data_IF_069213185505
#
_entry.id   IF_069213185505
#
_cell.length_a   1.000
_cell.length_b   1.000
_cell.length_c   1.000
_cell.angle_alpha   90.00
_cell.angle_beta   90.00
_cell.angle_gamma   90.00
#
_symmetry.space_group_name_H-M   'P 1'
#
loop_
_entity.id
_entity.type
_entity.pdbx_description
1 polymer ?
#
# COMPACT_ATOMS: atom_id res chain seq x y z
N UNK A 1 6.50 -24.61 -15.43
CA UNK A 1 4.91 -24.07 -14.30
C UNK A 1 4.83 -23.88 -12.80
N UNK A 2 5.18 -22.63 -12.56
CA UNK A 2 5.00 -22.60 -11.44
C UNK A 2 3.74 -23.11 -10.70
N UNK A 3 4.59 -23.40 -9.17
CA UNK A 3 3.43 -24.64 -8.17
C UNK A 3 3.15 -23.05 -7.20
N UNK A 4 1.95 -23.17 -6.45
CA UNK A 4 1.41 -22.52 -5.94
C UNK A 4 1.00 -23.68 -4.14
N UNK A 5 1.46 -23.11 -3.32
CA UNK A 5 1.36 -24.05 -2.16
C UNK A 5 0.61 -23.04 -1.31
N UNK A 6 -0.83 -23.39 -0.87
CA UNK A 6 -1.92 -22.71 0.09
C UNK A 6 -2.08 -23.07 1.20
N UNK A 7 -2.04 -23.04 2.58
CA UNK A 7 -2.25 -23.43 3.55
C UNK A 7 -4.12 -23.72 3.95
N UNK A 8 -4.23 -25.05 4.12
CA UNK A 8 -5.22 -24.71 4.55
C UNK A 8 -5.60 -25.67 5.68
N UNK A 9 -7.01 -25.95 6.29
CA UNK A 9 -7.58 -26.29 7.39
C UNK A 9 -6.98 -27.47 7.40
N UNK A 10 -7.04 -28.90 6.31
CA UNK A 10 -7.24 -29.94 6.12
C UNK A 10 -5.89 -30.37 5.60
N UNK A 11 -4.26 -29.41 5.17
CA UNK A 11 -3.55 -29.60 4.77
C UNK A 11 -2.76 -28.58 3.62
N UNK A 12 -2.15 -29.06 3.08
CA UNK A 12 -1.61 -28.08 1.73
C UNK A 12 -2.14 -28.25 0.40
N UNK A 13 -2.65 -27.34 -0.13
CA UNK A 13 -3.44 -27.25 -1.66
C UNK A 13 -2.30 -27.02 -2.13
N UNK A 14 -1.83 -27.41 -3.16
CA UNK A 14 -0.85 -27.62 -4.79
C UNK A 14 -1.88 -27.13 -5.81
N UNK A 15 -1.66 -26.06 -6.07
CA UNK A 15 -1.74 -25.55 -7.76
C UNK A 15 -0.53 -25.29 -8.48
N UNK A 16 -1.35 -25.75 -9.91
CA UNK A 16 -0.61 -25.97 -10.98
C UNK A 16 -1.56 -25.16 -12.12
N UNK A 17 -0.47 -23.50 -12.23
CA UNK A 17 -0.67 -22.89 -13.39
C UNK A 17 -0.49 -21.65 -13.66
N UNK A 18 -0.40 -20.62 -14.58
CA UNK A 18 0.00 -19.18 -14.06
C UNK A 18 -1.13 -18.47 -13.55
N UNK A 19 -0.63 -18.47 -12.37
CA UNK A 19 -1.87 -17.29 -11.80
C UNK A 19 -1.33 -16.01 -11.84
N UNK A 20 -0.22 -15.36 -12.64
CA UNK A 20 0.27 -14.12 -12.80
C UNK A 20 1.79 -14.12 -11.88
N UNK A 21 2.12 -12.69 -11.99
CA UNK A 21 3.19 -12.59 -10.78
C UNK A 21 3.60 -13.04 -9.20
N UNK A 22 4.56 -13.63 -8.64
CA UNK A 22 4.54 -13.94 -7.78
C UNK A 22 5.22 -12.50 -6.57
N UNK A 23 5.07 -12.98 -5.47
CA UNK A 23 5.31 -12.60 -4.43
C UNK A 23 7.38 -12.86 -4.67
N UNK A 24 7.53 -11.41 -4.93
CA UNK A 24 9.37 -11.80 -5.23
C UNK A 24 9.52 -11.55 -3.57
N UNK A 25 9.08 -11.46 -3.09
CA UNK A 25 9.63 -11.48 -1.10
C UNK A 25 10.28 -13.63 -1.31
N UNK A 26 11.70 -13.68 -0.52
CA UNK A 26 12.17 -15.10 -1.04
C UNK A 26 11.38 -16.09 -0.23
N UNK A 27 10.97 -16.97 -0.70
CA UNK A 27 10.68 -18.02 0.07
C UNK A 27 9.27 -18.35 -0.23
N UNK A 28 8.36 -16.98 -0.48
CA UNK A 28 7.24 -16.51 -0.26
C UNK A 28 5.75 -17.39 -1.23
N UNK A 29 6.70 -17.52 -2.66
CA UNK A 29 5.49 -18.00 -3.83
C UNK A 29 4.30 -17.78 -3.83
N UNK A 30 3.73 -16.54 -3.21
CA UNK A 30 2.40 -16.25 -2.95
C UNK A 30 1.73 -15.58 -4.32
N UNK A 31 0.43 -15.19 -4.39
CA UNK A 31 -0.45 -14.57 -5.70
C UNK A 31 0.57 -12.91 -5.10
N UNK A 32 1.41 -12.68 -5.94
CA UNK A 32 1.40 -11.03 -6.32
C UNK A 32 0.67 -9.89 -6.62
N UNK A 33 -0.09 -9.46 -5.69
CA UNK A 33 -1.66 -8.45 -5.94
C UNK A 33 -0.96 -7.16 -6.08
N UNK A 34 0.18 -6.50 -5.27
CA UNK A 34 0.85 -5.06 -5.02
C UNK A 34 2.30 -4.40 -5.34
N UNK A 35 2.26 -4.08 -5.66
CA UNK A 35 3.72 -3.20 -6.39
C UNK A 35 4.48 -2.25 -5.47
N UNK A 36 5.23 -2.48 -5.18
CA UNK A 36 6.09 -1.72 -4.49
C UNK A 36 6.75 0.12 -4.81
N UNK A 37 5.99 1.28 -4.32
CA UNK A 37 5.91 2.49 -4.39
C UNK A 37 7.07 3.04 -4.23
N UNK A 38 7.92 2.47 -3.13
CA UNK A 38 8.87 3.35 -2.50
C UNK A 38 9.92 3.90 -3.67
N UNK A 39 9.97 5.82 -3.63
CA UNK A 39 10.76 5.87 -4.60
C UNK A 39 12.58 5.77 -4.96
N UNK A 40 13.02 5.23 -5.90
CA UNK A 40 14.21 4.70 -6.22
C UNK A 40 14.86 6.32 -6.92
N UNK A 41 14.51 7.32 -6.84
CA UNK A 41 14.72 8.31 -8.07
C UNK A 41 14.54 8.29 -9.25
N UNK A 42 14.68 9.86 -10.19
CA UNK A 42 14.10 9.89 -11.77
C UNK A 42 12.70 9.94 -11.90
N UNK A 43 11.58 9.91 -10.93
CA UNK A 43 10.16 9.66 -10.77
C UNK A 43 10.16 7.84 -11.30
N UNK A 44 10.96 7.13 -10.32
CA UNK A 44 10.96 5.58 -10.67
C UNK A 44 10.46 5.26 -9.24
N UNK A 45 9.67 4.47 -9.02
CA UNK A 45 9.47 3.26 -7.78
C UNK A 45 10.14 1.85 -8.19
N UNK A 46 9.63 1.09 -6.81
CA UNK A 46 11.35 0.06 -6.77
C UNK A 46 9.71 -0.98 -7.56
N UNK A 47 8.75 -1.22 -7.94
CA UNK A 47 8.30 -1.60 -8.50
C UNK A 47 7.75 -3.63 -8.14
N UNK A 48 8.69 -3.90 -7.05
CA UNK A 48 9.12 -5.15 -6.44
C UNK A 48 7.38 -5.42 -6.37
N UNK A 49 6.83 -6.95 -7.20
CA UNK A 49 5.87 -7.38 -6.47
C UNK A 49 5.72 -8.12 -5.32
N UNK A 50 4.69 -8.20 -4.54
CA UNK A 50 4.27 -8.29 -3.17
C UNK A 50 2.84 -9.22 -3.32
N UNK A 51 2.56 -10.17 -2.14
CA UNK A 51 1.39 -10.58 -1.79
C UNK A 51 0.98 -9.53 -0.03
N UNK A 52 -0.22 -9.40 -0.15
CA UNK A 52 -0.78 -8.91 0.96
C UNK A 52 0.00 -8.55 2.02
N UNK A 53 0.26 -10.13 2.66
CA UNK A 53 1.23 -10.18 3.67
C UNK A 53 3.31 -9.06 3.61
N UNK A 54 3.12 -9.27 2.47
CA UNK A 54 4.75 -8.48 2.36
C UNK A 54 4.21 -7.40 1.91
N UNK A 55 2.99 -6.48 1.77
CA UNK A 55 2.91 -5.23 1.38
C UNK A 55 2.20 -4.48 2.52
N UNK A 56 3.51 -3.57 2.72
CA UNK A 56 3.29 -2.62 3.91
C UNK A 56 2.20 -1.92 3.47
N UNK A 57 1.64 -1.36 3.56
CA UNK A 57 0.78 -0.03 3.56
C UNK A 57 0.61 0.76 4.56
N UNK A 58 1.58 2.40 4.14
CA UNK A 58 2.48 3.15 4.47
C UNK A 58 1.47 4.39 4.48
N UNK A 59 0.23 4.78 3.46
CA UNK A 59 -0.45 5.84 3.06
C UNK A 59 -1.73 4.83 2.47
N UNK A 60 -2.86 5.51 2.35
CA UNK A 60 -4.06 5.19 1.33
C UNK A 60 -3.38 4.47 0.58
N UNK A 61 -3.40 3.63 -0.67
CA UNK A 61 -3.12 2.42 -1.44
C UNK A 61 -1.93 2.94 -1.98
N UNK A 62 -0.64 3.30 -0.50
CA UNK A 62 0.38 3.19 -1.37
C UNK A 62 1.60 2.00 -0.50
N UNK A 63 2.20 1.18 -0.77
CA UNK A 63 2.63 -0.13 -0.16
C UNK A 63 4.34 -0.60 -0.28
N UNK A 64 4.65 -0.69 0.56
CA UNK A 64 6.00 -0.81 0.40
C UNK A 64 6.73 -1.78 0.97
N UNK A 65 7.57 -2.22 0.35
CA UNK A 65 8.43 -4.10 0.17
C UNK A 65 9.05 -4.00 1.91
N UNK A 66 9.38 -5.01 2.42
CA UNK A 66 9.40 -5.27 3.45
C UNK A 66 11.32 -4.65 3.92
N UNK A 67 11.85 -4.81 2.93
CA UNK A 67 13.34 -3.95 2.65
C UNK A 67 13.17 -2.24 3.15
N UNK A 68 11.84 -1.36 2.30
CA UNK A 68 11.83 -0.21 1.83
C UNK A 68 11.30 0.15 3.03
N UNK A 69 10.22 -0.86 4.02
CA UNK A 69 9.47 -0.14 5.04
C UNK A 69 10.35 0.09 5.99
N UNK A 70 11.42 -1.22 6.12
CA UNK A 70 12.24 -0.55 7.23
C UNK A 70 13.01 0.99 7.12
N UNK A 71 13.26 1.27 5.79
CA UNK A 71 13.96 2.37 5.32
C UNK A 71 13.13 3.67 5.60
N UNK A 72 11.84 3.17 4.88
CA UNK A 72 11.01 4.60 5.60
C UNK A 72 10.63 4.37 7.11
N UNK A 73 10.63 3.20 7.83
CA UNK A 73 10.35 3.38 9.24
C UNK A 73 11.24 4.03 10.27
N UNK A 74 12.48 4.08 9.61
CA UNK A 74 14.03 4.74 10.02
C UNK A 74 13.95 5.87 9.59
N UNK A 75 13.55 6.40 8.50
CA UNK A 75 12.87 8.02 8.02
C UNK A 75 11.58 8.86 9.01
N UNK A 76 10.93 7.84 9.25
CA UNK A 76 9.64 8.43 10.06
C UNK A 76 10.21 8.43 11.26
N UNK A 77 10.49 7.07 12.31
CA UNK A 77 11.26 8.00 13.33
C UNK A 77 12.08 8.63 13.39
N UNK A 78 13.05 8.99 12.68
CA UNK A 78 13.66 9.90 12.69
C UNK A 78 13.26 11.84 12.69
N UNK A 79 12.04 11.47 12.08
CA UNK A 79 10.81 12.62 12.22
C UNK A 79 10.96 13.23 10.62
N UNK A 80 11.25 12.55 10.03
CA UNK A 80 11.28 13.03 8.56
C UNK A 80 10.03 13.84 7.69
N UNK A 81 8.93 12.72 8.67
CA UNK A 81 7.39 12.97 8.00
C UNK A 81 7.24 14.03 8.53
N UNK A 82 7.32 14.63 9.55
CA UNK A 82 7.26 16.03 10.46
C UNK A 82 8.28 17.09 9.49
N UNK A 83 8.93 16.54 9.60
CA UNK A 83 9.96 17.31 8.46
C UNK A 83 9.36 18.22 7.31
N UNK A 84 9.04 16.44 5.99
CA UNK A 84 9.01 17.47 4.94
C UNK A 84 7.03 18.00 4.82
N UNK A 85 6.50 17.68 6.25
CA UNK A 85 5.05 18.00 6.21
C UNK A 85 5.03 19.39 6.97
N UNK A 86 6.19 20.42 6.96
CA UNK A 86 6.02 21.17 8.34
C UNK A 86 5.18 22.44 7.89
N UNK A 87 5.55 22.62 6.26
CA UNK A 87 4.82 23.57 5.76
C UNK A 87 3.63 23.32 4.72
N UNK A 88 3.14 21.93 4.91
CA UNK A 88 1.89 21.77 4.15
C UNK A 88 0.60 21.60 5.27
N UNK A 89 -0.10 22.65 4.66
CA UNK A 89 -1.77 22.33 5.32
C UNK A 89 -2.30 21.31 5.05
N UNK A 90 -3.13 20.51 6.31
CA UNK A 90 -3.39 19.24 6.29
C UNK A 90 -4.90 20.10 5.55
N UNK A 91 -5.43 18.61 4.52
CA UNK A 91 -6.36 18.76 3.80
C UNK A 91 -7.76 18.59 4.77
N UNK A 92 -8.23 19.96 4.95
CA UNK A 92 -10.30 19.75 5.75
C UNK A 92 -10.56 18.84 5.03
N UNK A 93 -10.92 17.22 5.26
CA UNK A 93 -12.42 17.00 4.51
C UNK A 93 -13.65 17.67 5.13
N UNK A 94 -14.60 18.21 4.45
CA UNK A 94 -15.42 18.81 4.66
C UNK A 94 -16.14 17.57 5.36
N UNK A 95 -17.08 17.28 6.25
CA UNK A 95 -17.82 16.40 6.60
C UNK A 95 -18.92 16.27 5.22
N UNK A 96 -19.30 14.78 4.78
CA UNK A 96 -20.18 14.17 4.04
C UNK A 96 -21.15 15.41 3.88
N UNK A 97 -21.97 15.95 2.76
CA UNK A 97 -22.92 16.57 2.52
C UNK A 97 -24.24 15.46 3.28
N UNK A 98 -24.14 15.82 4.54
CA UNK A 98 -26.06 15.62 4.64
C UNK A 98 -26.84 16.23 4.14
N UNK A 99 -28.36 15.37 3.43
CA UNK A 99 -28.89 16.37 2.73
C UNK A 99 -29.83 17.36 3.65
N UNK A 100 -29.29 17.70 5.03
CA UNK A 100 -30.12 18.80 5.60
C UNK A 100 -29.64 20.11 5.69
N UNK A 101 -28.82 20.88 4.94
CA UNK A 101 -28.60 22.02 4.90
C UNK A 101 -28.87 22.59 3.37
N UNK A 102 -30.29 22.47 3.49
CA UNK A 102 -31.07 23.58 2.35
C UNK A 102 -31.67 24.03 2.97
N UNK A 103 -30.65 25.39 3.66
CA UNK A 103 -31.36 26.52 3.91
C UNK A 103 -31.31 27.57 2.97
N UNK A 104 -32.63 27.35 2.34
CA UNK A 104 -33.10 28.66 1.76
C UNK A 104 -32.93 29.67 2.12
N UNK A 105 -32.31 30.48 1.94
CA UNK A 105 -32.65 32.07 2.46
C UNK A 105 -32.12 32.87 0.80
N UNK A 106 -33.21 33.11 0.08
CA UNK A 106 -33.41 34.39 -0.90
C UNK A 106 -32.86 35.45 -0.46
N UNK A 107 -32.35 36.33 -1.38
CA UNK A 107 -32.27 38.01 -1.19
C UNK A 107 -31.54 38.56 -2.26
N UNK A 108 -32.73 39.41 -3.24
CA UNK A 108 -32.56 40.55 -4.21
C UNK A 108 -31.50 40.48 -5.54
#
# INVERSE_FOLDING_TARGET
MPTYLIPGDTGLIRIRGDLGPHCANADCFDVGEYACDYPVGKGKTCDRVMCENHAYEVAPDVHYCPGHFQQWEAFRKAGGVKQELANVTPYRRNPPLTEENNDGNDSD
#
